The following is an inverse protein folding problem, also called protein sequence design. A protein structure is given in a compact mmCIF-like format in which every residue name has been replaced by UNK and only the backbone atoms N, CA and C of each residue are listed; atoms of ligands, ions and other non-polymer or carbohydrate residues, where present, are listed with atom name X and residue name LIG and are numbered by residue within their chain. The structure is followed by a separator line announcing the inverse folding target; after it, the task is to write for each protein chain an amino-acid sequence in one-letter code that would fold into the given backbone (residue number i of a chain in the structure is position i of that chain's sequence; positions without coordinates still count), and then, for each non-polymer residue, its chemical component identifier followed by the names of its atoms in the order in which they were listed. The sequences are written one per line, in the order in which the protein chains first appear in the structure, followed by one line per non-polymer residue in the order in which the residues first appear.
data_IF_229464980638
#
_entry.id   IF_229464980638
#
_cell.length_a   1.000
_cell.length_b   1.000
_cell.length_c   1.000
_cell.angle_alpha   90.00
_cell.angle_beta   90.00
_cell.angle_gamma   90.00
#
_symmetry.space_group_name_H-M   'P 1'
#
loop_
_entity.id
_entity.type
_entity.pdbx_description
1 polymer ?
#
# COMPACT_ATOMS: atom_id res chain seq x y z
N UNK A 1 -21.53 -32.60 13.52
CA UNK A 1 -22.53 -31.34 13.26
C UNK A 1 -21.51 -30.32 13.23
N UNK A 2 -20.67 -30.23 14.15
CA UNK A 2 -19.37 -29.00 14.46
C UNK A 2 -18.59 -29.38 13.02
N UNK A 3 -18.15 -30.03 12.61
CA UNK A 3 -16.85 -30.24 11.58
C UNK A 3 -17.67 -29.71 10.33
N UNK A 4 -18.88 -28.94 10.26
CA UNK A 4 -19.74 -29.12 8.98
C UNK A 4 -19.37 -27.41 8.70
N UNK A 5 -19.50 -26.99 9.96
CA UNK A 5 -19.49 -25.78 10.01
C UNK A 5 -18.23 -24.89 9.98
N UNK A 6 -17.55 -25.78 10.78
CA UNK A 6 -16.00 -25.02 9.80
C UNK A 6 -15.22 -25.44 8.50
N UNK A 7 -15.95 -26.63 7.91
CA UNK A 7 -15.23 -25.84 5.82
C UNK A 7 -15.77 -25.00 5.61
N UNK A 8 -16.95 -24.21 5.61
CA UNK A 8 -17.67 -23.14 4.90
C UNK A 8 -16.77 -22.20 4.94
N UNK A 9 -16.14 -21.51 5.99
CA UNK A 9 -15.46 -20.30 5.92
C UNK A 9 -14.19 -20.75 5.32
N UNK A 10 -12.95 -21.78 5.24
CA UNK A 10 -11.93 -22.48 4.65
C UNK A 10 -12.13 -22.22 3.28
N UNK A 11 -13.01 -23.15 2.89
CA UNK A 11 -13.26 -23.33 0.92
C UNK A 11 -13.86 -21.73 0.56
N UNK A 12 -14.47 -20.80 1.22
CA UNK A 12 -14.66 -19.61 0.90
C UNK A 12 -13.28 -19.06 0.59
N UNK A 13 -12.00 -18.96 1.97
CA UNK A 13 -10.99 -18.60 2.00
C UNK A 13 -10.11 -19.10 0.99
N UNK A 14 -10.04 -20.32 0.51
CA UNK A 14 -9.69 -20.95 -0.31
C UNK A 14 -9.94 -20.27 -1.82
N UNK A 15 -11.34 -20.38 -1.90
CA UNK A 15 -11.30 -19.38 -3.48
C UNK A 15 -11.27 -18.32 -3.38
N UNK A 16 -11.24 -17.57 -2.13
CA UNK A 16 -10.85 -16.34 -2.71
C UNK A 16 -9.05 -16.03 -2.62
N UNK A 17 -8.92 -17.10 -2.09
CA UNK A 17 -7.14 -16.57 -2.05
C UNK A 17 -6.98 -17.37 -3.42
N UNK A 18 -7.36 -18.20 -4.03
CA UNK A 18 -7.13 -18.92 -5.35
C UNK A 18 -7.58 -17.43 -6.80
N UNK A 19 -8.62 -16.79 -6.32
CA UNK A 19 -8.80 -16.15 -7.31
C UNK A 19 -8.30 -14.82 -7.02
N UNK A 20 -7.51 -14.22 -6.05
CA UNK A 20 -6.72 -13.21 -5.46
C UNK A 20 -5.48 -13.62 -6.59
N UNK A 21 -4.57 -14.66 -6.03
CA UNK A 21 -3.46 -15.28 -7.06
C UNK A 21 -3.60 -15.39 -8.35
N UNK A 22 -4.78 -15.99 -8.83
CA UNK A 22 -4.93 -15.91 -10.30
C UNK A 22 -5.01 -14.46 -11.05
N UNK A 23 -5.79 -13.37 -10.28
CA UNK A 23 -5.51 -12.05 -10.83
C UNK A 23 -3.93 -11.52 -10.47
N UNK A 24 -3.90 -11.79 -9.92
CA UNK A 24 -2.01 -11.41 -9.11
C UNK A 24 -0.80 -11.42 -10.34
N UNK A 25 -1.29 -13.19 -10.49
CA UNK A 25 -0.63 -13.58 -12.12
C UNK A 25 -0.85 -13.24 -13.09
N UNK A 26 -2.06 -13.23 -13.14
CA UNK A 26 -2.62 -12.55 -14.63
C UNK A 26 -1.90 -10.57 -14.63
N UNK A 27 -1.80 -10.00 -13.80
CA UNK A 27 -1.37 -8.83 -13.73
C UNK A 27 0.26 -9.00 -13.87
N UNK A 28 0.80 -9.32 -13.00
CA UNK A 28 2.24 -9.65 -13.59
C UNK A 28 2.98 -10.35 -14.80
N UNK A 29 2.17 -11.20 -15.50
CA UNK A 29 1.40 -11.60 -16.77
C UNK A 29 1.28 -10.17 -18.03
N UNK A 30 0.72 -9.34 -17.61
CA UNK A 30 0.30 -7.78 -18.16
C UNK A 30 1.74 -6.98 -18.17
N UNK A 31 2.46 -7.06 -17.44
CA UNK A 31 3.81 -6.31 -16.79
C UNK A 31 4.89 -6.78 -17.43
N UNK A 32 4.41 -7.72 -17.98
CA UNK A 32 5.96 -8.66 -17.62
C UNK A 32 7.24 -8.35 -18.26
N UNK A 33 6.74 -7.50 -19.33
CA UNK A 33 7.54 -6.43 -20.34
C UNK A 33 8.37 -5.16 -19.51
N UNK A 34 7.73 -4.73 -19.39
CA UNK A 34 8.41 -3.77 -17.94
C UNK A 34 9.44 -4.01 -16.52
N UNK A 35 9.80 -5.23 -17.16
CA UNK A 35 11.01 -6.04 -15.91
C UNK A 35 12.26 -5.61 -16.45
N UNK A 36 12.38 -4.22 -16.72
CA UNK A 36 13.89 -4.11 -17.44
C UNK A 36 14.70 -3.30 -15.77
N UNK A 37 16.07 -3.20 -15.90
CA UNK A 37 16.44 -2.12 -15.40
C UNK A 37 16.79 -0.99 -15.54
N UNK A 38 16.25 -0.15 -14.62
CA UNK A 38 16.24 1.59 -14.93
C UNK A 38 17.79 2.16 -15.44
N UNK A 39 18.77 1.39 -14.85
CA UNK A 39 19.93 1.67 -15.10
C UNK A 39 20.60 1.10 -16.26
N UNK A 40 20.42 0.25 -16.96
CA UNK A 40 20.98 -0.44 -17.56
C UNK A 40 19.83 -0.60 -18.85
N UNK A 41 18.90 -0.29 -19.06
CA UNK A 41 17.92 -0.62 -19.92
C UNK A 41 18.09 -1.92 -20.16
N UNK A 42 18.79 -3.18 -19.74
CA UNK A 42 18.40 -4.52 -19.76
C UNK A 42 17.12 -5.53 -19.10
N UNK A 43 16.62 -5.95 -19.92
CA UNK A 43 15.95 -7.76 -19.44
C UNK A 43 16.48 -8.16 -19.31
N UNK A 44 15.42 -8.11 -17.41
CA UNK A 44 16.12 -9.32 -16.29
C UNK A 44 15.60 -10.96 -17.18
N UNK A 45 16.35 -11.60 -16.74
CA UNK A 45 16.26 -12.92 -17.16
C UNK A 45 15.49 -13.46 -15.68
N UNK A 46 15.66 -13.35 -14.59
CA UNK A 46 14.85 -13.67 -13.23
C UNK A 46 14.18 -12.26 -12.73
N UNK A 47 13.50 -12.71 -12.01
CA UNK A 47 12.94 -11.66 -10.85
C UNK A 47 14.02 -11.26 -9.92
N UNK A 48 14.75 -9.98 -9.99
CA UNK A 48 15.85 -9.93 -8.80
C UNK A 48 15.07 -9.76 -7.37
N UNK A 49 15.98 -9.27 -6.42
CA UNK A 49 15.56 -9.62 -4.88
C UNK A 49 14.67 -8.67 -4.80
N UNK A 50 14.49 -7.13 -4.82
CA UNK A 50 13.62 -6.13 -4.34
C UNK A 50 12.23 -6.57 -4.64
N UNK A 51 12.11 -6.90 -6.45
CA UNK A 51 10.90 -7.26 -6.58
C UNK A 51 10.10 -8.72 -5.99
N UNK A 52 11.29 -9.63 -5.94
CA UNK A 52 10.76 -10.96 -4.85
C UNK A 52 9.82 -10.60 -3.42
N UNK A 53 10.13 -9.30 -2.80
CA UNK A 53 10.21 -9.19 -1.90
C UNK A 53 9.16 -8.50 -1.91
N UNK A 54 8.68 -7.28 -2.97
CA UNK A 54 7.43 -6.72 -3.26
C UNK A 54 6.11 -7.76 -3.66
N UNK A 55 6.51 -8.28 -4.66
CA UNK A 55 5.38 -9.75 -4.81
C UNK A 55 5.06 -11.23 -3.86
N UNK A 56 6.06 -10.95 -2.61
CA UNK A 56 5.97 -11.83 -1.24
C UNK A 56 4.60 -11.41 -0.67
N UNK A 57 5.09 -9.42 -0.30
CA UNK A 57 4.06 -9.19 0.40
C UNK A 57 2.42 -8.85 -0.12
N UNK A 58 2.59 -8.40 -1.64
CA UNK A 58 1.47 -8.83 -1.98
C UNK A 58 0.37 -9.90 -1.95
N UNK A 59 1.24 -11.12 -2.54
CA UNK A 59 0.66 -12.59 -2.12
C UNK A 59 0.23 -12.80 -1.14
N UNK A 60 0.93 -12.36 -0.32
CA UNK A 60 0.82 -12.83 1.44
C UNK A 60 -0.78 -11.94 2.08
N UNK A 61 -0.93 -11.05 1.24
CA UNK A 61 -2.40 -10.57 2.09
C UNK A 61 -3.13 -10.93 2.18
N UNK A 62 -4.06 -12.03 1.43
CA UNK A 62 -5.07 -12.48 1.62
C UNK A 62 -5.64 -13.43 2.88
N UNK A 63 -4.10 -13.66 3.26
CA UNK A 63 -3.73 -14.63 4.32
C UNK A 63 -4.06 -13.81 5.73
N UNK A 64 -2.88 -12.97 5.82
CA UNK A 64 -3.38 -11.68 6.67
C UNK A 64 -4.54 -11.56 6.62
N UNK A 65 -5.26 -11.00 5.79
CA UNK A 65 -7.01 -10.72 6.38
C UNK A 65 -7.46 -11.75 6.70
N UNK A 66 -7.73 -12.96 6.46
CA UNK A 66 -8.18 -14.24 6.70
C UNK A 66 -7.67 -14.26 8.32
N UNK A 67 -6.34 -14.39 8.61
CA UNK A 67 -6.12 -14.29 10.09
C UNK A 67 -7.01 -13.04 10.83
N UNK A 68 -6.55 -11.89 10.72
CA UNK A 68 -7.15 -10.70 11.34
C UNK A 68 -8.83 -10.76 11.56
N UNK A 69 -9.71 -11.41 10.64
CA UNK A 69 -10.80 -11.23 10.59
C UNK A 69 -11.27 -12.35 11.38
N UNK A 70 -10.38 -13.55 11.42
CA UNK A 70 -10.80 -14.69 12.87
C UNK A 70 -10.74 -14.54 13.54
N UNK A 71 -11.80 -14.86 14.64
CA UNK A 71 -11.66 -14.41 16.09
C UNK A 71 -11.09 -15.19 17.15
N UNK A 72 -9.80 -15.34 16.92
CA UNK A 72 -9.07 -16.60 17.52
C UNK A 72 -7.80 -15.51 17.96
N UNK A 73 -7.66 -15.25 19.43
CA UNK A 73 -7.07 -14.42 19.63
C UNK A 73 -5.19 -14.88 19.63
N UNK A 74 -5.11 -16.44 19.31
CA UNK A 74 -3.79 -17.25 19.70
C UNK A 74 -3.09 -16.13 18.49
N UNK A 75 -3.88 -16.04 17.07
CA UNK A 75 -3.25 -15.59 16.30
C UNK A 75 -2.84 -13.95 15.81
N UNK A 76 -3.25 -13.30 16.79
CA UNK A 76 -2.44 -11.73 17.30
C UNK A 76 -0.98 -11.88 17.15
N UNK A 77 -0.49 -12.43 18.10
CA UNK A 77 0.96 -12.54 17.97
C UNK A 77 1.74 -12.28 17.14
N UNK A 78 1.10 -13.87 15.80
CA UNK A 78 2.09 -13.96 15.16
C UNK A 78 1.84 -12.44 14.01
N UNK A 79 0.19 -12.14 13.63
CA UNK A 79 -0.09 -11.02 13.03
C UNK A 79 0.77 -9.97 13.44
N UNK A 80 1.16 -9.28 14.38
CA UNK A 80 1.93 -8.32 14.87
C UNK A 80 3.33 -8.73 14.25
N UNK A 81 3.94 -9.26 14.40
CA UNK A 81 5.40 -9.74 13.94
C UNK A 81 4.99 -9.57 12.76
N UNK A 82 3.82 -10.45 12.10
CA UNK A 82 3.78 -10.33 10.74
C UNK A 82 3.78 -9.32 9.40
N UNK A 83 2.93 -8.17 10.17
CA UNK A 83 2.47 -7.04 10.27
C UNK A 83 3.87 -5.69 10.21
N UNK A 84 4.54 -6.03 11.47
CA UNK A 84 6.36 -5.36 11.42
C UNK A 84 6.99 -5.86 10.45
N UNK A 85 6.82 -7.46 9.98
CA UNK A 85 7.57 -7.52 8.76
C UNK A 85 7.46 -7.26 7.53
N UNK A 86 6.11 -7.03 6.79
CA UNK A 86 5.68 -6.52 6.19
C UNK A 86 6.36 -5.17 6.19
N UNK A 87 6.50 -4.20 6.82
CA UNK A 87 6.48 -2.92 6.77
C UNK A 87 8.16 -2.75 6.79
N UNK A 88 8.67 -3.70 7.28
CA UNK A 88 10.64 -3.41 7.81
C UNK A 88 10.50 -4.30 6.25
N UNK A 89 10.16 -5.17 5.28
CA UNK A 89 10.75 -5.85 3.74
C UNK A 89 10.52 -4.18 3.54
N UNK A 90 9.52 -3.37 3.31
CA UNK A 90 9.19 -2.68 2.25
C UNK A 90 10.24 -1.23 2.39
N UNK A 91 10.97 -1.28 4.02
CA UNK A 91 12.00 -0.38 3.73
C UNK A 91 13.33 -1.15 3.45
N UNK A 92 13.34 -2.35 3.38
CA UNK A 92 14.92 -3.12 3.16
C UNK A 92 14.39 -3.56 1.65
N UNK A 93 13.62 -3.60 0.66
CA UNK A 93 13.27 -3.61 -0.97
C UNK A 93 13.73 -2.50 -1.60
N UNK A 94 13.17 -1.40 -0.72
CA UNK A 94 13.83 0.04 -1.40
C UNK A 94 15.45 0.29 -1.14
N UNK A 95 15.35 -0.17 0.04
CA UNK A 95 16.84 -0.32 0.40
C UNK A 95 17.66 -0.47 -0.96
N UNK A 96 17.78 -2.02 -1.19
CA UNK A 96 18.46 -3.30 -2.12
C UNK A 96 17.74 -2.58 -3.27
N UNK A 97 17.18 -1.99 -3.51
CA UNK A 97 16.80 -1.61 -5.30
C UNK A 97 17.98 -0.28 -5.22
N UNK A 98 17.90 0.69 -4.16
CA UNK A 98 18.93 1.52 -4.42
C UNK A 98 20.45 0.64 -4.25
N UNK A 99 20.62 0.36 -3.06
CA UNK A 99 22.42 0.00 -3.31
C UNK A 99 22.77 -1.24 -3.93
N UNK A 100 21.84 -2.36 -4.85
CA UNK A 100 22.53 -2.67 -5.85
C UNK A 100 22.03 -2.38 -7.11
N UNK A 101 21.02 -1.41 -7.46
CA UNK A 101 20.98 -1.16 -8.79
C UNK A 101 19.90 -2.14 -9.87
N UNK A 102 18.91 -2.55 -8.72
CA UNK A 102 17.69 -2.98 -9.12
C UNK A 102 17.04 -2.92 -8.82
N UNK A 103 16.54 -1.30 -9.47
CA UNK A 103 15.52 -0.77 -9.98
C UNK A 103 14.90 -1.01 -10.98
N UNK A 104 13.79 -1.07 -11.47
CA UNK A 104 13.15 -1.32 -12.51
C UNK A 104 11.74 -0.99 -12.92
N UNK A 105 11.09 -0.77 -13.69
CA UNK A 105 10.03 -0.02 -14.40
C UNK A 105 9.11 -0.70 -13.50
N UNK A 106 8.51 -2.06 -13.64
CA UNK A 106 7.61 -3.60 -13.25
C UNK A 106 7.58 -3.21 -11.26
N UNK A 107 9.14 -3.10 -10.80
CA UNK A 107 9.39 -3.30 -9.56
C UNK A 107 8.95 -1.56 -8.85
N UNK A 108 8.69 -0.41 -9.43
CA UNK A 108 8.40 0.77 -9.71
C UNK A 108 6.78 0.88 -9.55
N UNK A 109 6.03 -0.17 -10.34
CA UNK A 109 4.16 -0.16 -10.25
C UNK A 109 4.00 -1.17 -9.19
N UNK A 110 5.02 -2.49 -8.93
CA UNK A 110 4.66 -3.14 -7.98
C UNK A 110 4.73 -2.52 -6.77
N UNK A 111 5.94 -1.63 -6.09
CA UNK A 111 5.69 -1.15 -4.95
C UNK A 111 4.17 -0.22 -4.54
N UNK A 112 4.38 0.41 -5.85
CA UNK A 112 3.17 1.58 -5.60
C UNK A 112 1.93 1.26 -5.53
N UNK A 113 1.62 -0.34 -6.14
CA UNK A 113 0.19 -1.50 -5.54
C UNK A 113 0.81 -1.91 -4.43
N UNK A 114 1.87 -1.76 -3.80
CA UNK A 114 1.99 -3.00 -3.00
C UNK A 114 1.79 -1.99 -1.14
N UNK A 115 2.30 -0.92 -1.80
CA UNK A 115 1.93 0.40 -0.72
C UNK A 115 0.47 0.49 -0.61
N UNK A 116 -0.26 0.73 -1.36
CA UNK A 116 -1.41 1.16 -0.54
C UNK A 116 -2.32 0.08 -0.48
N UNK A 117 -2.46 -1.42 -1.24
CA UNK A 117 -3.22 -2.27 -1.09
C UNK A 117 -3.34 -2.77 0.08
N UNK A 118 -2.02 -3.19 0.58
CA UNK A 118 -1.36 -3.77 1.93
C UNK A 118 -2.03 -2.68 3.03
N UNK A 119 -1.48 -1.47 2.85
CA UNK A 119 -1.94 -0.54 4.12
C UNK A 119 -3.03 -0.07 3.67
N UNK A 120 -4.38 0.00 2.77
CA UNK A 120 -5.77 -0.20 2.84
C UNK A 120 -6.85 -1.23 3.57
N UNK A 121 -6.16 -2.43 2.81
CA UNK A 121 -6.59 -3.78 3.64
C UNK A 121 -6.58 -3.50 4.99
N UNK A 122 -5.35 -3.45 5.41
CA UNK A 122 -5.28 -3.49 6.51
C UNK A 122 -6.00 -2.45 8.23
N UNK A 123 -5.86 -1.46 7.13
CA UNK A 123 -7.14 0.01 7.57
C UNK A 123 -8.39 -0.38 7.40
N UNK A 124 -8.80 -1.41 6.38
CA UNK A 124 -9.82 -1.32 6.10
C UNK A 124 -10.89 -2.55 7.30
N UNK A 125 -9.93 -3.31 7.70
CA UNK A 125 -10.04 -4.39 8.23
C UNK A 125 -9.93 -3.89 9.76
N UNK A 126 -9.18 -3.10 10.45
CA UNK A 126 -8.75 -2.57 11.62
C UNK A 126 -10.35 -1.50 12.12
N UNK A 127 -10.58 -1.00 10.77
CA UNK A 127 -11.88 -0.11 11.02
C UNK A 127 -12.88 -1.14 11.07
N UNK A 128 -13.50 -2.32 11.08
CA UNK A 128 -14.20 -3.00 11.07
C UNK A 128 -13.87 -3.25 12.29
N UNK A 129 -13.08 -3.85 12.76
CA UNK A 129 -12.46 -4.64 14.39
C UNK A 129 -12.45 -3.18 15.23
N UNK A 130 -13.18 -2.16 15.00
CA UNK A 130 -12.75 -1.15 16.02
C UNK A 130 -11.79 -0.76 16.36
N UNK A 131 -10.55 -1.32 15.99
CA UNK A 131 -8.95 -0.52 15.87
C UNK A 131 -9.02 1.29 15.33
N UNK A 132 -9.52 1.20 14.31
CA UNK A 132 -9.19 2.89 14.13
C UNK A 132 -10.49 3.16 13.61
N UNK A 133 -10.57 4.37 13.79
CA UNK A 133 -12.01 5.08 13.47
C UNK A 133 -12.44 5.50 12.07
N UNK A 134 -13.56 5.45 12.04
CA UNK A 134 -14.26 5.59 10.46
C UNK A 134 -13.31 6.68 9.66
N UNK A 135 -13.33 7.85 10.02
CA UNK A 135 -12.97 9.44 9.88
C UNK A 135 -11.66 8.88 9.22
N UNK A 136 -10.49 8.68 9.84
CA UNK A 136 -9.01 7.79 9.48
C UNK A 136 -8.85 7.13 8.38
N UNK A 137 -9.82 6.43 8.21
CA UNK A 137 -10.19 5.25 7.30
C UNK A 137 -10.57 6.12 5.81
N UNK A 138 -11.13 7.29 6.08
CA UNK A 138 -12.13 8.37 4.96
C UNK A 138 -10.42 8.79 4.30
N UNK A 139 -9.78 9.18 5.25
CA UNK A 139 -8.50 9.97 5.14
C UNK A 139 -7.65 9.12 3.82
N UNK A 140 -7.58 8.09 4.39
CA UNK A 140 -6.85 6.85 3.85
C UNK A 140 -7.37 7.12 1.95
N UNK A 141 -9.01 6.64 2.21
CA UNK A 141 -9.10 6.53 0.97
C UNK A 141 -9.09 7.58 0.14
N UNK A 142 -8.99 9.38 1.03
CA UNK A 142 -8.90 10.11 -0.27
C UNK A 142 -7.67 10.63 -0.66
N UNK A 143 -6.68 9.58 -0.02
CA UNK A 143 -5.40 9.67 -0.13
C UNK A 143 -5.46 8.54 -1.71
N UNK A 144 -5.75 7.47 -1.76
CA UNK A 144 -5.63 6.70 -2.52
C UNK A 144 -6.51 7.49 -3.87
N UNK A 145 -7.64 8.01 -3.40
CA UNK A 145 -8.60 8.66 -4.56
C UNK A 145 -7.61 9.56 -5.70
N UNK A 146 -6.98 10.60 -4.69
CA UNK A 146 -6.42 12.00 -5.02
C UNK A 146 -5.21 11.69 -5.98
N UNK A 147 -4.27 10.65 -5.53
CA UNK A 147 -3.30 9.86 -6.07
C UNK A 147 -3.55 9.04 -7.23
N UNK A 148 -4.99 8.40 -7.21
CA UNK A 148 -5.40 7.73 -8.64
C UNK A 148 -5.98 8.34 -9.91
N UNK A 149 -6.90 9.37 -9.35
CA UNK A 149 -7.15 10.70 -10.19
C UNK A 149 -6.85 11.56 -10.31
N UNK A 150 -5.90 11.93 -9.90
CA UNK A 150 -4.50 12.68 -10.27
C UNK A 150 -3.94 12.13 -11.73
N UNK A 151 -3.09 11.17 -11.41
CA UNK A 151 -2.46 10.18 -12.31
C UNK A 151 -3.52 10.06 -13.47
N UNK A 152 -4.83 9.67 -12.96
CA UNK A 152 -5.58 8.76 -14.86
C UNK A 152 -5.86 10.14 -15.37
N UNK A 153 -5.87 11.60 -14.58
CA UNK A 153 -6.19 12.91 -15.49
C UNK A 153 -5.31 13.11 -16.53
N UNK A 154 -3.79 12.83 -16.01
CA UNK A 154 -2.66 12.99 -16.76
C UNK A 154 -2.84 12.08 -17.28
N UNK A 155 -2.72 10.89 -17.81
CA UNK A 155 -2.22 9.79 -18.50
C UNK A 155 -3.99 10.31 -19.62
N UNK A 156 -4.67 10.66 -19.36
CA UNK A 156 -5.74 10.99 -20.16
C UNK A 156 -5.54 12.80 -21.14
N UNK A 157 -4.78 13.12 -20.74
CA UNK A 157 -4.29 14.33 -21.35
C UNK A 157 -3.21 14.03 -21.91
N UNK A 158 -2.79 12.96 -22.18
CA UNK A 158 -1.10 12.57 -22.61
C UNK A 158 0.08 13.39 -21.97
N UNK A 159 -0.01 14.06 -20.98
CA UNK A 159 1.14 14.33 -20.28
C UNK A 159 1.69 13.75 -18.75
N UNK A 160 1.91 12.38 -18.94
CA UNK A 160 2.13 11.81 -17.77
C UNK A 160 3.28 12.23 -17.38
N UNK A 161 2.45 12.28 -15.96
CA UNK A 161 3.29 12.91 -14.64
C UNK A 161 4.18 11.39 -14.05
N UNK A 162 5.42 11.55 -14.04
CA UNK A 162 6.02 10.44 -13.14
C UNK A 162 5.57 10.48 -11.99
N UNK A 163 5.52 8.94 -11.14
CA UNK A 163 4.74 8.84 -9.50
C UNK A 163 6.36 10.15 -8.67
N UNK A 164 5.89 10.97 -8.11
CA UNK A 164 6.77 11.76 -7.30
C UNK A 164 6.90 11.11 -5.76
N UNK A 165 7.55 10.76 -5.21
CA UNK A 165 7.20 10.69 -3.19
C UNK A 165 7.61 11.78 -2.57
N UNK A 166 6.85 12.27 -2.38
CA UNK A 166 7.04 13.92 -1.47
C UNK A 166 7.17 13.51 0.61
N UNK A 167 7.76 14.45 0.42
CA UNK A 167 8.43 14.51 2.14
C UNK A 167 7.27 13.96 3.34
N UNK A 168 6.11 14.91 3.30
CA UNK A 168 4.51 14.39 3.32
C UNK A 168 4.11 13.38 3.22
N UNK A 169 3.93 12.29 1.69
CA UNK A 169 3.90 11.47 1.90
C UNK A 169 4.44 10.08 1.97
N UNK A 170 6.00 10.29 2.50
CA UNK A 170 6.47 9.41 2.77
C UNK A 170 6.39 9.57 4.47
N UNK A 171 5.86 10.79 5.49
CA UNK A 171 5.59 10.74 6.38
C UNK A 171 4.27 10.64 7.27
N UNK A 172 3.55 10.34 6.32
CA UNK A 172 2.07 10.09 6.45
C UNK A 172 2.31 8.38 6.15
N UNK A 173 2.75 7.65 4.95
CA UNK A 173 2.68 6.67 5.54
C UNK A 173 3.32 5.66 6.74
N UNK A 174 4.72 6.24 6.56
CA UNK A 174 5.23 5.64 8.45
C UNK A 174 4.39 6.29 9.46
N UNK A 175 4.02 7.12 9.47
CA UNK A 175 2.96 7.68 10.58
C UNK A 175 1.73 6.67 10.38
N UNK A 176 1.13 6.51 9.48
CA UNK A 176 0.09 5.20 9.36
C UNK A 176 0.78 3.61 9.55
N UNK A 177 1.66 3.45 9.20
CA UNK A 177 2.16 2.11 9.41
C UNK A 177 3.09 1.88 10.68
N UNK A 178 3.16 3.28 11.65
CA UNK A 178 3.26 3.26 12.86
C UNK A 178 2.15 2.92 13.69
N UNK A 179 1.37 3.77 13.10
CA UNK A 179 0.01 3.83 14.21
C UNK A 179 -0.64 2.46 14.10
N UNK A 180 -0.88 1.45 13.20
CA UNK A 180 -0.83 0.39 12.81
C UNK A 180 -0.76 -0.56 13.80
N UNK A 181 0.59 -0.74 14.22
CA UNK A 181 1.67 -1.38 14.61
C UNK A 181 1.19 -1.54 15.98
N UNK A 182 1.03 0.07 16.52
CA UNK A 182 0.34 0.57 17.80
C UNK A 182 -0.68 -0.16 18.36
N UNK A 183 -1.95 0.39 17.18
CA UNK A 183 -3.34 0.12 17.78
C UNK A 183 -3.43 -2.06 17.41
N UNK A 184 -2.71 -2.06 16.87
CA UNK A 184 -2.70 -3.75 16.67
C UNK A 184 -1.98 -4.45 18.04
N UNK A 185 -0.96 -3.86 18.71
CA UNK A 185 -0.51 -3.81 19.89
C UNK A 185 -0.85 -3.27 20.96
N UNK A 186 -1.84 -2.64 20.86
CA UNK A 186 -2.89 -2.12 21.88
C UNK A 186 -4.32 -3.09 22.36
N UNK A 187 -4.85 -4.06 20.95
CA UNK A 187 -5.42 -4.72 21.11
C UNK A 187 -5.03 -5.58 22.08
N UNK A 188 -4.05 -6.24 21.67
CA UNK A 188 -3.67 -7.67 22.41
C UNK A 188 -2.59 -7.39 23.53
N UNK A 189 -1.96 -6.87 24.09
CA UNK A 189 -0.80 -6.58 24.87
C UNK A 189 -0.83 -5.78 26.03
N UNK A 190 -1.55 -4.85 25.62
CA UNK A 190 -1.75 -3.55 26.65
C UNK A 190 -2.86 -2.61 25.85
N UNK A 191 -3.53 -1.88 26.99
CA UNK A 191 -4.80 -1.25 26.69
C UNK A 191 -4.54 0.73 26.68
N UNK A 192 -4.17 0.95 25.38
CA UNK A 192 -4.00 2.50 25.30
C UNK A 192 -4.81 3.28 26.31
N UNK A 193 -5.01 4.51 26.98
CA UNK A 193 -5.69 5.29 27.62
C UNK A 193 -6.30 6.08 26.35
N UNK A 194 -7.54 6.34 26.76
CA UNK A 194 -8.79 6.68 25.45
C UNK A 194 -8.02 8.12 24.73
N UNK A 195 -7.59 8.70 25.98
CA UNK A 195 -6.94 10.36 25.70
C UNK A 195 -6.00 10.00 24.95
N UNK A 196 -4.77 9.17 25.22
CA UNK A 196 -3.55 9.03 24.27
C UNK A 196 -4.33 8.56 23.02
N UNK A 197 -5.11 7.26 22.51
CA UNK A 197 -5.42 6.91 21.73
C UNK A 197 -5.89 7.83 20.69
N UNK A 198 -7.02 8.60 21.30
CA UNK A 198 -7.71 9.55 20.07
C UNK A 198 -6.72 11.23 20.12
N UNK A 199 -5.54 10.89 21.02
CA UNK A 199 -4.23 11.86 20.00
C UNK A 199 -3.59 11.68 19.36
N UNK A 200 -3.31 10.05 19.00
CA UNK A 200 -2.50 9.59 17.91
C UNK A 200 -3.54 9.63 17.23
N UNK A 201 -4.69 9.61 17.02
CA UNK A 201 -5.38 9.56 15.54
C UNK A 201 -5.52 10.98 15.31
N UNK A 202 -5.54 11.92 15.78
CA UNK A 202 -5.74 13.30 15.63
C UNK A 202 -4.59 13.85 15.05
N UNK A 203 -3.28 13.08 15.51
CA UNK A 203 -2.04 13.97 14.87
C UNK A 203 -2.25 13.04 13.83
N UNK A 204 -2.46 11.80 13.83
CA UNK A 204 -2.48 10.77 12.04
C UNK A 204 -3.29 11.61 11.28
N UNK A 205 -4.73 11.95 11.34
CA UNK A 205 -5.40 12.66 10.87
C UNK A 205 -4.84 13.95 10.00
N UNK A 206 -4.19 14.97 11.43
CA UNK A 206 -3.32 15.90 10.58
C UNK A 206 -2.54 15.99 9.77
N UNK A 207 -1.75 14.92 9.83
CA UNK A 207 -0.24 14.45 8.96
C UNK A 207 -0.95 13.95 7.40
N UNK A 208 -2.13 12.96 7.77
CA UNK A 208 -2.75 12.65 6.25
C UNK A 208 -3.04 13.63 5.42
N UNK A 209 -3.89 14.71 6.46
CA UNK A 209 -4.63 15.56 5.87
C UNK A 209 -3.40 16.61 5.11
N UNK A 210 -2.27 16.91 5.84
CA UNK A 210 -1.81 17.74 5.02
C UNK A 210 -0.93 17.44 3.70
N UNK A 211 -0.63 16.10 3.83
CA UNK A 211 0.21 15.60 3.34
C UNK A 211 -0.69 14.92 2.03
N UNK A 212 -2.01 14.99 2.12
CA UNK A 212 -3.50 15.30 0.98
C UNK A 212 -3.08 16.21 0.19
N UNK A 213 -3.60 17.01 1.17
CA UNK A 213 -3.01 18.89 -0.15
C UNK A 213 -1.90 19.06 -0.46
N UNK A 214 -0.90 18.40 0.12
CA UNK A 214 0.95 18.54 -0.88
C UNK A 214 0.63 17.84 -2.18
N UNK A 215 -0.44 16.41 -2.00
CA UNK A 215 -0.19 15.83 -3.34
C UNK A 215 -1.13 17.22 -4.15
N UNK A 216 -2.48 17.35 -3.89
CA UNK A 216 -3.18 17.95 -4.42
C UNK A 216 -2.82 19.39 -5.15
N UNK A 217 -1.59 20.19 -4.53
CA UNK A 217 -1.29 21.12 -5.31
C UNK A 217 0.11 21.10 -6.08
N UNK A 218 0.69 19.78 -5.91
CA UNK A 218 1.74 19.16 -6.95
C UNK A 218 1.21 19.21 -8.18
N UNK A 219 -0.21 17.98 -7.96
CA UNK A 219 -1.16 18.04 -9.38
C UNK A 219 -1.35 19.38 -10.04
N UNK A 220 -2.03 20.47 -9.52
CA UNK A 220 -2.39 21.53 -9.95
C UNK A 220 -0.86 22.34 -10.69
N UNK A 221 0.17 22.28 -9.67
CA UNK A 221 1.37 22.68 -10.43
C UNK A 221 1.68 22.31 -11.63
N UNK A 222 1.86 21.05 -11.73
CA UNK A 222 2.02 20.03 -13.16
C UNK A 222 1.29 20.24 -13.71
N UNK A 223 -0.12 20.44 -14.29
CA UNK A 223 -1.22 21.30 -14.76
C UNK A 223 -0.68 22.08 -15.27
N UNK A 224 -0.61 23.28 -14.51
CA UNK A 224 -0.27 24.51 -14.68
C UNK A 224 0.94 24.59 -15.85
N UNK A 225 2.11 23.39 -15.43
CA UNK A 225 2.90 23.81 -16.25
C UNK A 225 3.06 23.12 -17.90
N UNK A 226 2.19 22.11 -18.01
CA UNK A 226 1.74 21.52 -19.26
C UNK A 226 0.66 22.29 -20.35
N UNK A 227 -0.01 22.98 -19.29
CA UNK A 227 -1.01 24.12 -19.72
C UNK A 227 -0.15 25.14 -20.65
N UNK A 228 0.80 25.47 -19.90
CA UNK A 228 1.46 26.66 -20.77
C UNK A 228 2.87 26.54 -22.03
N UNK A 229 3.08 25.08 -21.64
CA UNK A 229 3.85 24.47 -22.93
C UNK A 229 3.22 24.20 -24.26
N UNK A 230 1.85 24.23 -23.79
CA UNK A 230 0.87 23.79 -25.39
C UNK A 230 0.35 25.31 -25.70
N UNK A 231 1.13 25.94 -25.44
CA UNK A 231 0.83 27.32 -25.71
C UNK A 231 1.81 27.97 -26.52
N UNK A 232 2.86 27.24 -26.43
CA UNK A 232 3.84 27.67 -27.66
C UNK A 232 4.11 27.52 -28.66
N UNK A 233 3.69 28.37 -29.51
CA UNK A 233 3.57 27.23 -31.22
C UNK A 233 5.06 26.44 -31.50
N UNK A 234 4.72 25.31 -32.10
CA UNK A 234 6.21 24.44 -32.40
C UNK A 234 7.01 25.18 -33.94
N UNK A 235 8.12 25.14 -33.18
CA UNK A 235 8.60 26.29 -35.00
C UNK A 235 8.33 25.06 -35.89
#
# INVERSE_FOLDING_TARGET
MYLKQSIKPVLVFSALNFLYHSIFCCFLCSIRYSFVNDNTGDKLSKINTANRITCFRISTLPTVIYFMLTENDNFYGILILFLYFIFLTDFLDGFIARKFNQRTKAGRILDSCSDYLVLFSIAVVFCIKGLIEWWLLMLLVIRILVQGSGMLYFIIKKTPMEPRSTPGGKVAIAGTMIYLVISLASFTWFRLPVTLKLSLEILLGAILFFSNFEKIFLFLEHGKKTGVNNMEPAP
#
